data_IF_969451415388
#
_entry.id   IF_969451415388
#
_cell.length_a   1.000
_cell.length_b   1.000
_cell.length_c   1.000
_cell.angle_alpha   90.00
_cell.angle_beta   90.00
_cell.angle_gamma   90.00
#
_symmetry.space_group_name_H-M   'P 1'
#
loop_
_entity.id
_entity.type
_entity.pdbx_description
1 polymer ?
#
# COMPACT_ATOMS: atom_id res chain seq x y z
N UNK A 1 26.83 4.70 70.70
CA UNK A 1 24.94 4.92 70.03
C UNK A 1 24.56 5.24 68.65
N UNK A 2 24.46 4.08 68.21
CA UNK A 2 23.08 3.66 67.33
C UNK A 2 22.78 5.29 66.96
N UNK A 3 22.24 5.32 65.62
CA UNK A 3 21.64 3.85 64.53
C UNK A 3 21.63 4.51 63.40
N UNK A 4 22.23 3.74 61.88
CA UNK A 4 21.59 3.20 60.78
C UNK A 4 20.46 3.87 59.81
N UNK A 5 20.86 3.20 58.84
CA UNK A 5 20.49 3.17 56.93
C UNK A 5 18.99 4.06 57.07
N UNK A 6 19.07 4.38 55.63
CA UNK A 6 19.21 3.82 53.93
C UNK A 6 19.41 4.86 53.18
N UNK A 7 19.81 4.86 51.74
CA UNK A 7 19.50 5.30 50.65
C UNK A 7 18.01 4.70 49.78
N UNK A 8 17.26 5.60 49.94
CA UNK A 8 16.00 5.01 49.20
C UNK A 8 16.28 5.13 48.04
N UNK A 9 16.19 3.47 47.33
CA UNK A 9 16.19 3.58 45.62
C UNK A 9 14.66 4.09 45.20
N UNK A 10 15.24 5.25 43.91
CA UNK A 10 14.14 5.78 42.65
C UNK A 10 14.33 5.09 41.62
N UNK A 11 13.12 3.81 41.38
CA UNK A 11 13.15 2.77 40.22
C UNK A 11 12.76 4.05 38.80
N UNK A 12 13.66 4.20 38.44
CA UNK A 12 13.05 4.62 36.91
C UNK A 12 12.35 3.47 36.10
N UNK A 13 11.41 3.33 36.27
CA UNK A 13 10.03 2.33 35.57
C UNK A 13 10.16 2.88 34.24
N UNK A 14 10.80 2.01 33.32
CA UNK A 14 10.34 2.73 31.95
C UNK A 14 9.14 1.56 31.75
N UNK A 15 8.05 1.56 31.96
CA UNK A 15 6.83 1.71 30.69
C UNK A 15 6.55 1.87 29.64
N UNK A 16 7.75 1.34 29.08
CA UNK A 16 7.52 1.03 27.64
C UNK A 16 6.28 0.37 27.11
N UNK A 17 4.99 1.10 26.97
CA UNK A 17 3.76 0.81 26.64
C UNK A 17 4.26 0.07 24.42
N UNK A 18 4.33 -1.35 24.86
CA UNK A 18 3.79 -1.45 23.46
C UNK A 18 3.15 -1.97 23.24
N UNK A 19 2.72 -0.96 22.31
CA UNK A 19 1.62 -0.52 21.70
C UNK A 19 1.64 -1.66 20.33
N UNK A 20 0.93 -2.99 20.97
CA UNK A 20 1.17 -4.54 20.06
C UNK A 20 0.19 -3.64 19.44
N UNK A 21 -0.82 -2.65 18.27
CA UNK A 21 -1.61 -2.80 17.69
C UNK A 21 -1.43 -4.48 16.72
N UNK A 22 -2.35 -5.58 17.58
CA UNK A 22 -2.88 -6.43 17.04
C UNK A 22 -4.27 -6.15 15.79
N UNK A 23 -3.57 -5.81 14.79
CA UNK A 23 -4.50 -5.69 13.47
C UNK A 23 -5.56 -6.89 13.86
N UNK A 24 -6.86 -6.66 14.15
CA UNK A 24 -7.80 -7.82 14.49
C UNK A 24 -7.58 -8.29 12.78
N UNK A 25 -7.04 -9.56 12.72
CA UNK A 25 -7.92 -10.64 11.66
C UNK A 25 -9.52 -10.68 11.62
N UNK A 26 -9.62 -9.86 11.27
CA UNK A 26 -11.00 -9.94 10.78
C UNK A 26 -11.82 -11.67 10.74
N UNK A 27 -11.79 -12.40 11.32
CA UNK A 27 -12.23 -13.62 10.66
C UNK A 27 -13.62 -13.05 11.03
N UNK A 28 -14.39 -12.93 9.73
CA UNK A 28 -15.83 -13.06 9.48
C UNK A 28 -16.32 -14.29 9.61
N UNK A 29 -16.22 -15.12 10.70
CA UNK A 29 -17.10 -16.43 10.51
C UNK A 29 -18.63 -15.83 10.45
N UNK A 30 -18.89 -15.98 9.50
CA UNK A 30 -20.49 -15.98 8.67
C UNK A 30 -20.94 -17.10 9.45
N UNK A 31 -22.30 -16.41 10.19
CA UNK A 31 -22.99 -17.15 11.17
C UNK A 31 -23.71 -17.39 10.03
N UNK A 32 -24.29 -18.66 9.97
CA UNK A 32 -24.79 -19.70 8.50
C UNK A 32 -26.46 -18.93 8.85
N UNK A 33 -26.78 -17.79 8.14
CA UNK A 33 -28.21 -17.67 7.93
C UNK A 33 -29.04 -18.67 6.63
N UNK A 34 -29.79 -19.66 6.86
CA UNK A 34 -30.09 -20.48 5.56
C UNK A 34 -31.02 -19.60 4.52
N UNK A 35 -30.47 -19.32 3.14
CA UNK A 35 -31.26 -19.17 2.13
C UNK A 35 -30.16 -19.86 1.37
N UNK A 36 -30.82 -20.70 0.51
CA UNK A 36 -30.09 -20.80 -0.20
C UNK A 36 -29.93 -20.37 -1.79
N UNK A 37 -28.84 -19.79 -2.51
CA UNK A 37 -28.32 -19.55 -3.59
C UNK A 37 -27.09 -20.04 -4.07
N UNK A 38 -27.15 -20.51 -5.33
CA UNK A 38 -25.76 -20.95 -5.60
C UNK A 38 -24.28 -20.85 -5.28
N UNK A 39 -22.91 -20.96 -5.36
CA UNK A 39 -21.65 -20.63 -4.75
C UNK A 39 -21.78 -19.65 -5.94
N UNK A 40 -21.89 -18.18 -5.56
CA UNK A 40 -21.97 -17.01 -6.63
C UNK A 40 -20.61 -16.69 -6.37
N UNK A 41 -19.39 -16.48 -7.87
CA UNK A 41 -18.47 -15.68 -7.81
C UNK A 41 -18.60 -14.55 -7.08
N UNK A 42 -17.69 -14.00 -6.63
CA UNK A 42 -17.65 -12.97 -6.27
C UNK A 42 -18.51 -11.49 -7.21
N UNK A 43 -18.92 -10.20 -7.32
CA UNK A 43 -19.12 -9.53 -8.34
C UNK A 43 -17.70 -8.65 -8.29
N UNK A 44 -17.88 -7.69 -9.78
CA UNK A 44 -16.99 -6.85 -9.78
C UNK A 44 -17.18 -5.83 -8.43
N UNK A 45 -18.36 -5.44 -8.27
CA UNK A 45 -18.00 -4.29 -6.87
C UNK A 45 -17.45 -4.93 -5.93
N UNK A 46 -17.91 -6.23 -5.31
CA UNK A 46 -17.11 -6.95 -4.28
C UNK A 46 -15.50 -7.01 -4.72
N UNK A 47 -15.58 -7.77 -5.91
CA UNK A 47 -13.92 -7.37 -6.41
C UNK A 47 -13.21 -6.36 -6.52
N UNK A 48 -13.47 -4.98 -6.54
CA UNK A 48 -12.84 -3.93 -6.50
C UNK A 48 -12.93 -2.97 -5.32
N UNK A 49 -13.78 -3.77 -4.45
CA UNK A 49 -14.13 -2.83 -2.77
C UNK A 49 -12.53 -3.75 -2.14
N UNK A 50 -12.23 -5.46 -2.52
CA UNK A 50 -11.12 -5.98 -2.20
C UNK A 50 -9.90 -5.38 -2.65
N UNK A 51 -9.73 -4.68 -3.72
CA UNK A 51 -8.66 -4.50 -4.11
C UNK A 51 -7.96 -2.98 -3.55
N UNK A 52 -9.16 -2.38 -3.42
CA UNK A 52 -9.33 -1.17 -2.61
C UNK A 52 -8.42 -0.97 -1.21
N UNK A 53 -9.35 -2.12 -0.59
CA UNK A 53 -9.20 -2.45 0.94
C UNK A 53 -7.40 -3.05 0.70
N UNK A 54 -6.89 -4.21 0.09
CA UNK A 54 -6.02 -4.35 0.03
C UNK A 54 -5.18 -3.65 -0.43
N UNK A 55 -4.86 -2.60 -1.31
CA UNK A 55 -4.16 -1.38 -1.49
C UNK A 55 -3.79 -0.57 -0.28
N UNK A 56 -4.87 -0.13 0.43
CA UNK A 56 -4.84 0.56 1.68
C UNK A 56 -4.26 -0.21 2.76
N UNK A 57 -4.09 -1.71 3.23
CA UNK A 57 -3.56 -2.41 3.93
C UNK A 57 -2.04 -2.64 3.44
N UNK A 58 -1.67 -3.03 1.99
CA UNK A 58 -0.45 -2.97 1.56
C UNK A 58 0.11 -1.58 1.69
N UNK A 59 0.01 0.21 1.17
CA UNK A 59 0.58 1.10 1.99
C UNK A 59 0.61 0.78 3.03
N UNK A 60 -0.16 0.37 4.50
CA UNK A 60 0.16 0.07 5.97
C UNK A 60 1.55 0.11 6.37
N UNK A 61 1.37 -1.53 5.24
CA UNK A 61 2.37 -2.52 5.78
C UNK A 61 3.61 -2.28 5.14
N UNK A 62 3.61 -1.42 4.12
CA UNK A 62 4.86 -0.89 3.44
C UNK A 62 5.43 0.05 4.67
N UNK A 63 4.84 0.86 4.87
CA UNK A 63 5.41 1.73 6.09
C UNK A 63 6.12 0.64 7.69
N UNK A 64 5.29 -0.08 7.99
CA UNK A 64 5.99 -1.31 8.66
C UNK A 64 7.28 -1.77 8.29
N UNK A 65 7.44 -2.40 6.85
CA UNK A 65 8.66 -3.02 6.53
C UNK A 65 9.81 -2.07 6.65
N UNK A 66 9.41 -0.46 6.00
CA UNK A 66 10.18 0.74 5.83
C UNK A 66 11.28 1.18 7.21
N UNK A 67 10.09 0.89 8.21
CA UNK A 67 10.20 1.03 10.10
C UNK A 67 11.12 0.45 10.18
N UNK A 68 11.13 -1.11 9.99
CA UNK A 68 11.86 -2.24 10.80
C UNK A 68 12.80 -2.25 10.20
N UNK A 69 12.95 -2.10 8.56
CA UNK A 69 14.11 -1.81 7.51
C UNK A 69 15.80 -0.55 8.54
N UNK A 70 14.77 0.42 8.76
CA UNK A 70 15.34 1.25 9.63
C UNK A 70 16.36 1.38 10.62
N UNK A 71 15.35 0.85 11.71
CA UNK A 71 15.32 0.07 12.83
C UNK A 71 17.02 -1.19 12.66
N UNK A 72 17.28 -2.17 11.69
CA UNK A 72 18.27 -3.33 11.93
C UNK A 72 19.38 -2.66 11.02
N UNK A 73 19.30 -1.02 10.16
CA UNK A 73 20.24 -0.19 10.59
C UNK A 73 21.25 0.69 11.14
N UNK A 74 20.04 1.17 11.86
CA UNK A 74 20.57 1.74 12.96
C UNK A 74 21.37 0.83 13.90
N UNK A 75 20.54 -0.30 14.08
CA UNK A 75 21.21 -1.35 15.52
C UNK A 75 22.48 -1.85 14.90
N UNK A 76 22.99 -1.85 13.45
CA UNK A 76 23.87 -2.76 13.23
C UNK A 76 25.23 -1.24 13.13
N UNK A 77 24.80 -0.02 12.58
CA UNK A 77 25.92 1.18 12.78
C UNK A 77 26.29 1.29 14.62
N UNK A 78 25.09 1.05 15.89
CA UNK A 78 25.46 1.08 16.65
C UNK A 78 25.98 -0.27 17.29
N UNK A 79 26.27 -1.29 16.98
CA UNK A 79 26.65 -2.39 16.77
C UNK A 79 28.53 -1.90 16.55
N UNK A 80 28.86 -1.68 15.11
CA UNK A 80 30.11 -1.38 14.77
C UNK A 80 30.83 -0.18 15.42
N UNK A 81 30.21 0.97 16.04
CA UNK A 81 30.27 1.72 16.68
C UNK A 81 30.95 1.05 18.35
N UNK A 82 30.02 0.20 18.91
CA UNK A 82 30.43 -0.33 20.39
C UNK A 82 31.63 -1.32 19.74
N UNK A 83 32.03 -1.93 18.63
CA UNK A 83 32.36 -3.15 18.56
C UNK A 83 34.33 -2.06 18.56
N UNK A 84 34.33 -1.08 18.13
CA UNK A 84 35.20 -0.31 18.01
C UNK A 84 35.59 0.03 19.15
N UNK A 85 34.74 0.49 19.93
CA UNK A 85 35.40 1.15 21.60
C UNK A 85 35.52 0.16 22.67
N UNK A 86 35.18 -1.13 22.07
CA UNK A 86 34.91 -1.80 23.26
C UNK A 86 37.26 -2.69 22.49
N UNK A 87 36.83 -2.60 21.44
CA UNK A 87 39.14 -2.97 21.08
C UNK A 87 39.80 -1.96 21.58
N UNK A 88 39.54 -0.35 21.43
CA UNK A 88 40.51 0.57 21.68
C UNK A 88 40.25 0.05 23.75
N UNK A 89 39.46 -0.26 23.86
CA UNK A 89 39.26 -0.18 25.54
C UNK A 89 40.43 -1.61 25.70
N UNK A 90 39.81 -2.36 25.12
CA UNK A 90 40.60 -3.76 25.48
C UNK A 90 42.30 -3.51 25.11
N UNK A 91 42.67 -2.69 24.21
CA UNK A 91 43.97 -2.64 24.22
C UNK A 91 44.32 -1.67 25.29
N UNK A 92 44.17 -0.89 25.51
CA UNK A 92 44.68 0.00 26.89
C UNK A 92 44.55 -0.77 28.06
N UNK A 93 43.93 -1.47 28.48
CA UNK A 93 44.13 -2.87 29.53
C UNK A 93 45.19 -3.27 29.34
N UNK A 94 45.80 -3.90 27.82
CA UNK A 94 46.80 -4.77 27.74
C UNK A 94 47.89 -4.25 27.63
N UNK A 95 48.13 -2.84 27.66
CA UNK A 95 49.17 -2.24 27.32
C UNK A 95 49.32 -2.14 28.58
N UNK A 96 48.51 -1.70 29.48
CA UNK A 96 49.08 -0.88 31.02
C UNK A 96 49.33 -2.53 31.76
N UNK A 97 48.52 -3.75 31.62
CA UNK A 97 49.21 -5.56 31.90
C UNK A 97 50.09 -5.21 31.15
N UNK A 98 50.74 -5.39 30.24
CA UNK A 98 52.06 -5.82 29.63
C UNK A 98 52.84 -4.69 30.22
N UNK A 99 53.14 -3.47 30.57
CA UNK A 99 53.71 -2.52 31.04
C UNK A 99 54.06 -2.96 32.65
N UNK A 100 53.35 -3.29 33.00
CA UNK A 100 53.40 -3.94 34.58
C UNK A 100 53.85 -5.27 35.08
N UNK A 101 54.36 -5.79 33.66
CA UNK A 101 54.61 -7.16 33.73
C UNK A 101 56.11 -7.06 33.08
N UNK A 102 56.63 -6.52 32.45
CA UNK A 102 57.70 -5.77 31.92
C UNK A 102 58.75 -5.08 33.29
N UNK A 103 58.35 -4.11 33.93
CA UNK A 103 58.52 -3.33 35.14
C UNK A 103 58.75 -4.44 36.58
N UNK A 104 57.66 -5.92 36.24
CA UNK A 104 58.02 -6.75 37.42
C UNK A 104 59.32 -7.80 36.92
N UNK A 105 59.61 -7.56 36.04
CA UNK A 105 61.08 -8.74 35.11
C UNK A 105 62.31 -7.98 35.65
N UNK A 106 62.59 -6.92 36.28
CA UNK A 106 63.16 -5.69 36.60
C UNK A 106 63.61 -5.89 38.52
N UNK A 107 64.53 -6.90 38.41
CA UNK A 107 65.35 -6.70 40.32
C UNK A 107 64.41 -5.83 41.12
N UNK A 108 63.35 -5.72 41.52
CA UNK A 108 62.95 -3.82 42.12
C UNK A 108 63.75 -4.01 43.45
N UNK A 109 64.67 -5.02 44.39
CA UNK A 109 65.81 -4.38 45.38
C UNK A 109 66.83 -3.63 44.51
N UNK A 110 67.14 -3.27 43.08
CA UNK A 110 68.05 -2.22 42.71
C UNK A 110 67.23 -1.08 42.46
N UNK A 111 65.97 -0.57 42.13
CA UNK A 111 65.34 0.17 41.76
C UNK A 111 65.25 1.01 43.16
N UNK A 112 64.57 0.40 44.24
CA UNK A 112 64.75 0.98 45.38
C UNK A 112 66.21 1.21 46.13
N UNK A 113 67.22 1.39 45.60
CA UNK A 113 68.60 1.26 46.07
C UNK A 113 68.79 2.93 45.05
N UNK A 114 68.46 3.15 44.11
CA UNK A 114 68.71 3.80 43.13
C UNK A 114 67.72 5.05 42.65
N UNK A 115 66.42 5.37 43.13
CA UNK A 115 65.30 5.84 42.93
C UNK A 115 64.68 6.27 43.94
N UNK A 116 63.97 7.79 43.85
CA UNK A 116 63.15 8.53 45.21
C UNK A 116 62.10 8.02 46.06
N UNK A 117 62.05 7.74 47.18
CA UNK A 117 61.41 7.05 47.98
C UNK A 117 60.44 5.91 47.63
N UNK A 118 60.07 5.11 48.30
CA UNK A 118 59.13 3.80 48.53
C UNK A 118 57.45 4.50 48.09
N UNK A 119 57.74 5.81 48.79
CA UNK A 119 56.22 5.97 48.50
C UNK A 119 55.78 6.04 47.30
N UNK A 120 56.58 6.96 46.27
CA UNK A 120 56.57 7.36 45.03
C UNK A 120 56.03 6.13 44.12
N UNK A 121 57.07 5.09 44.38
CA UNK A 121 56.36 3.99 43.69
C UNK A 121 54.80 3.52 43.80
N UNK A 122 54.95 3.17 45.27
CA UNK A 122 53.08 2.90 45.58
C UNK A 122 52.23 3.77 44.75
N UNK A 123 52.67 4.98 44.94
CA UNK A 123 51.43 5.66 44.67
C UNK A 123 50.87 5.38 43.30
N UNK A 124 52.26 5.57 42.24
CA UNK A 124 52.09 5.26 40.94
C UNK A 124 51.21 3.38 40.06
N UNK A 125 51.65 3.15 41.05
CA UNK A 125 51.14 1.45 40.76
C UNK A 125 49.70 1.67 41.68
N UNK A 126 49.38 2.37 42.39
CA UNK A 126 47.83 2.49 42.94
C UNK A 126 47.17 3.13 41.77
N UNK A 127 47.90 4.50 40.85
CA UNK A 127 47.33 4.96 40.22
C UNK A 127 46.80 4.06 38.84
N UNK A 128 48.30 3.29 38.06
CA UNK A 128 48.10 2.38 37.23
C UNK A 128 46.76 0.88 37.63
N UNK A 129 46.38 1.19 38.57
CA UNK A 129 45.43 0.06 39.30
C UNK A 129 44.28 0.22 39.30
N UNK A 130 44.32 1.86 39.63
CA UNK A 130 42.51 2.82 39.21
C UNK A 130 42.46 2.60 37.92
N UNK A 131 43.46 3.04 36.88
CA UNK A 131 43.21 3.02 35.49
C UNK A 131 42.71 1.78 34.89
N UNK A 132 43.10 0.69 35.46
CA UNK A 132 42.93 -0.60 35.01
C UNK A 132 41.89 -0.77 35.59
N UNK A 133 41.11 -0.53 36.55
CA UNK A 133 39.89 -0.75 37.35
C UNK A 133 39.08 -0.33 36.31
N UNK A 134 38.95 1.38 36.32
CA UNK A 134 38.19 2.31 35.75
C UNK A 134 37.88 1.19 33.99
N UNK A 135 38.79 1.29 33.46
CA UNK A 135 39.10 0.52 31.65
C UNK A 135 38.22 -1.05 31.93
N UNK A 136 38.84 -2.25 33.05
CA UNK A 136 37.93 -2.78 32.59
C UNK A 136 36.39 -3.12 32.69
N UNK A 137 35.89 -2.39 33.87
CA UNK A 137 34.56 -1.26 33.64
C UNK A 137 33.51 -0.64 32.86
N UNK A 138 34.75 0.13 31.93
CA UNK A 138 34.02 0.04 30.67
C UNK A 138 34.30 -1.24 29.51
N UNK A 139 35.33 -1.93 29.31
CA UNK A 139 35.25 -3.03 29.02
C UNK A 139 33.75 -4.07 28.86
N UNK A 140 33.40 -4.06 30.47
CA UNK A 140 32.20 -4.58 30.85
C UNK A 140 31.03 -4.10 30.21
N UNK A 141 30.59 -3.10 30.39
CA UNK A 141 30.04 -2.15 29.96
C UNK A 141 29.26 -1.79 28.15
N UNK A 142 30.81 -1.85 27.83
CA UNK A 142 30.60 -1.96 26.35
C UNK A 142 30.29 -3.41 26.17
N UNK A 143 30.73 -4.46 26.32
CA UNK A 143 30.03 -5.42 25.88
C UNK A 143 28.44 -5.95 26.60
N UNK A 144 27.99 -5.40 27.48
CA UNK A 144 26.82 -5.29 27.89
C UNK A 144 26.04 -4.92 26.70
N UNK A 145 26.78 -3.30 26.15
CA UNK A 145 25.73 -2.84 25.21
C UNK A 145 25.75 -3.64 23.83
N UNK A 146 26.90 -3.97 23.38
CA UNK A 146 27.17 -5.20 22.22
C UNK A 146 25.80 -6.08 22.33
N UNK A 147 25.84 -7.01 23.16
CA UNK A 147 24.65 -7.42 23.19
C UNK A 147 22.96 -7.26 23.30
N UNK A 148 22.56 -6.02 24.22
CA UNK A 148 21.94 -5.18 23.75
C UNK A 148 21.35 -4.51 22.23
N UNK A 149 22.63 -4.34 21.47
CA UNK A 149 22.64 -3.73 20.31
C UNK A 149 22.17 -5.10 19.34
N UNK A 150 22.92 -6.17 19.61
CA UNK A 150 22.97 -7.43 18.92
C UNK A 150 21.28 -8.44 19.02
N UNK A 151 20.70 -7.71 20.43
CA UNK A 151 19.39 -8.88 20.46
C UNK A 151 18.50 -7.37 20.21
N UNK A 152 18.91 -6.15 20.00
CA UNK A 152 17.59 -4.88 19.02
C UNK A 152 17.80 -5.16 17.95
N UNK A 153 18.53 -5.93 17.21
CA UNK A 153 19.08 -5.85 16.05
C UNK A 153 18.21 -7.47 15.42
N UNK A 154 18.54 -8.65 16.29
CA UNK A 154 18.06 -10.05 15.86
C UNK A 154 16.27 -9.45 15.87
N UNK A 155 15.82 -8.81 16.88
CA UNK A 155 14.44 -8.73 17.12
C UNK A 155 13.91 -7.50 15.75
N UNK A 156 15.10 -6.39 15.50
CA UNK A 156 14.43 -5.64 14.38
C UNK A 156 14.30 -6.59 12.84
N UNK A 157 15.18 -7.21 12.75
CA UNK A 157 15.34 -8.27 11.93
C UNK A 157 13.82 -9.10 11.58
N UNK A 158 13.90 -10.27 13.15
CA UNK A 158 12.72 -10.58 12.90
C UNK A 158 11.20 -9.98 12.45
N UNK A 159 10.98 -8.70 12.84
CA UNK A 159 10.42 -7.61 12.59
C UNK A 159 9.82 -7.44 10.87
N UNK A 160 11.43 -7.14 10.46
CA UNK A 160 11.36 -7.10 8.91
C UNK A 160 11.16 -8.48 8.06
N UNK A 161 11.81 -9.38 8.61
CA UNK A 161 10.81 -10.74 7.57
C UNK A 161 9.72 -10.44 7.96
N UNK A 162 8.69 -10.62 8.87
CA UNK A 162 7.83 -10.47 9.72
C UNK A 162 7.00 -9.61 8.25
N UNK A 163 7.27 -8.34 8.16
CA UNK A 163 7.16 -7.19 7.10
C UNK A 163 7.16 -7.62 5.76
N UNK A 164 7.76 -8.66 5.54
CA UNK A 164 8.19 -8.89 4.18
C UNK A 164 7.11 -9.88 3.72
N UNK A 165 6.83 -11.04 4.24
CA UNK A 165 6.39 -12.17 4.24
C UNK A 165 5.05 -11.67 4.08
N UNK A 166 4.48 -10.67 5.16
CA UNK A 166 2.87 -9.50 4.86
C UNK A 166 2.47 -8.98 3.21
N UNK A 167 3.92 -8.20 3.13
CA UNK A 167 4.03 -7.67 1.56
C UNK A 167 3.77 -8.70 0.28
N UNK A 168 4.59 -9.71 0.33
CA UNK A 168 4.43 -10.66 -0.49
C UNK A 168 3.35 -11.37 -0.34
N UNK A 169 2.58 -11.67 0.90
CA UNK A 169 1.22 -11.99 0.56
C UNK A 169 0.28 -11.02 0.10
N UNK A 170 0.12 -9.87 0.23
CA UNK A 170 -0.59 -8.79 0.03
C UNK A 170 -0.34 -9.12 -1.41
N UNK A 171 1.01 -9.02 -1.82
CA UNK A 171 1.08 -8.57 -3.37
C UNK A 171 0.27 -10.00 -4.08
N UNK A 172 0.35 -11.06 -3.60
CA UNK A 172 -0.12 -12.36 -4.05
C UNK A 172 -1.62 -12.44 -3.96
N UNK A 173 -2.28 -11.81 -3.14
CA UNK A 173 -3.74 -11.52 -3.01
C UNK A 173 -4.00 -10.80 -3.91
N UNK A 174 -3.52 -9.53 -4.39
CA UNK A 174 -3.77 -8.11 -5.31
C UNK A 174 -3.74 -8.98 -6.40
N UNK A 175 -2.41 -9.81 -6.92
CA UNK A 175 -2.43 -10.22 -8.15
C UNK A 175 -3.73 -11.25 -8.92
N UNK A 176 -4.31 -12.04 -7.79
CA UNK A 176 -5.47 -12.90 -8.07
C UNK A 176 -6.30 -11.99 -8.25
N UNK A 177 -7.05 -11.12 -7.10
CA UNK A 177 -7.97 -10.44 -7.60
C UNK A 177 -8.34 -9.60 -8.46
N UNK A 178 -6.63 -8.71 -9.14
CA UNK A 178 -7.12 -8.45 -10.70
C UNK A 178 -7.15 -9.52 -11.37
N UNK A 179 -6.81 -10.79 -11.43
CA UNK A 179 -6.52 -11.55 -12.70
C UNK A 179 -7.86 -11.95 -12.78
N UNK A 180 -9.18 -12.10 -11.53
CA UNK A 180 -10.25 -12.17 -11.47
C UNK A 180 -11.17 -11.36 -12.24
N UNK A 181 -10.61 -9.62 -11.82
CA UNK A 181 -11.37 -8.86 -12.70
C UNK A 181 -11.33 -9.04 -14.61
N UNK A 182 -10.15 -9.16 -14.70
CA UNK A 182 -9.35 -9.57 -16.17
C UNK A 182 -10.34 -10.71 -16.34
N UNK A 183 -10.97 -11.87 -15.95
CA UNK A 183 -11.28 -12.96 -15.98
C UNK A 183 -12.95 -12.69 -15.99
N UNK A 184 -13.66 -11.62 -15.36
CA UNK A 184 -14.47 -11.56 -15.24
C UNK A 184 -14.80 -10.40 -16.50
N UNK A 185 -14.02 -9.54 -16.72
CA UNK A 185 -14.00 -8.36 -17.74
C UNK A 185 -14.61 -9.20 -19.12
N UNK A 186 -13.35 -10.32 -19.43
CA UNK A 186 -13.37 -10.99 -20.59
C UNK A 186 -14.33 -11.62 -20.48
N UNK A 187 -15.37 -12.55 -19.79
CA UNK A 187 -16.35 -13.30 -19.95
C UNK A 187 -17.52 -12.19 -20.30
N UNK A 188 -17.67 -11.02 -19.99
CA UNK A 188 -18.52 -10.09 -20.39
C UNK A 188 -18.37 -9.46 -22.02
N UNK A 189 -17.32 -9.67 -22.61
CA UNK A 189 -17.48 -9.20 -24.08
C UNK A 189 -18.49 -10.06 -24.85
N UNK A 190 -19.36 -9.43 -25.18
CA UNK A 190 -20.42 -9.74 -26.31
C UNK A 190 -19.96 -10.47 -27.71
N UNK A 191 -19.80 -12.24 -27.43
CA UNK A 191 -19.38 -12.55 -28.78
C UNK A 191 -20.57 -11.69 -30.12
N UNK A 192 -19.71 -10.85 -30.72
CA UNK A 192 -20.32 -10.39 -32.01
C UNK A 192 -20.55 -11.57 -32.67
N UNK A 193 -21.62 -12.07 -32.88
CA UNK A 193 -21.77 -12.82 -34.25
C UNK A 193 -22.15 -12.29 -35.29
N UNK A 194 -21.18 -11.70 -36.20
CA UNK A 194 -20.83 -10.20 -36.73
C UNK A 194 -21.41 -10.78 -38.03
N UNK A 195 -22.55 -10.86 -38.36
CA UNK A 195 -23.41 -11.47 -39.79
C UNK A 195 -24.31 -10.31 -40.20
N UNK A 196 -23.74 -8.97 -39.56
CA UNK A 196 -24.73 -7.77 -40.09
C UNK A 196 -24.25 -6.65 -40.20
N UNK A 197 -24.33 -6.30 -41.06
CA UNK A 197 -23.57 -4.87 -41.38
C UNK A 197 -24.37 -3.05 -41.05
N UNK A 198 -23.50 -2.35 -39.92
CA UNK A 198 -24.28 -1.16 -39.46
C UNK A 198 -24.60 -0.12 -40.86
N UNK A 199 -25.56 0.26 -40.65
CA UNK A 199 -25.58 1.30 -42.05
C UNK A 199 -24.75 2.25 -41.77
N UNK A 200 -24.61 2.60 -42.74
CA UNK A 200 -23.41 4.31 -42.60
C UNK A 200 -24.13 5.08 -42.27
N UNK A 201 -25.53 6.03 -42.32
CA UNK A 201 -25.78 6.76 -42.11
C UNK A 201 -26.23 6.87 -40.18
N UNK A 202 -25.76 5.37 -39.66
CA UNK A 202 -25.51 5.34 -37.94
C UNK A 202 -23.83 5.55 -37.57
N UNK A 203 -23.28 5.60 -38.79
CA UNK A 203 -21.37 6.30 -38.33
C UNK A 203 -21.51 7.39 -37.99
N UNK A 204 -21.23 7.98 -36.77
CA UNK A 204 -20.84 9.09 -36.67
C UNK A 204 -19.28 9.28 -36.45
N UNK A 205 -18.37 10.27 -36.01
CA UNK A 205 -17.25 10.56 -35.58
C UNK A 205 -16.38 9.68 -34.54
N UNK A 206 -15.44 9.28 -34.82
CA UNK A 206 -14.44 7.98 -34.31
C UNK A 206 -15.56 6.52 -33.83
N UNK A 207 -16.05 6.37 -34.96
CA UNK A 207 -16.93 5.33 -35.29
C UNK A 207 -16.03 4.06 -35.22
N UNK A 208 -14.84 3.57 -35.52
CA UNK A 208 -13.83 2.97 -35.83
C UNK A 208 -12.89 2.75 -34.81
N UNK A 209 -12.65 3.47 -33.91
CA UNK A 209 -12.03 3.64 -32.77
C UNK A 209 -12.46 3.36 -31.38
N UNK A 210 -13.59 2.73 -31.94
CA UNK A 210 -14.26 2.36 -30.19
C UNK A 210 -12.89 1.04 -29.87
N UNK A 211 -12.75 0.77 -28.77
CA UNK A 211 -12.52 -0.43 -28.13
C UNK A 211 -13.56 -1.47 -28.62
N UNK A 212 -13.02 -3.22 -28.91
CA UNK A 212 -13.86 -4.23 -29.17
C UNK A 212 -14.71 -4.29 -28.12
N UNK A 213 -15.27 -4.44 -26.57
CA UNK A 213 -16.65 -4.07 -25.88
C UNK A 213 -17.49 -3.06 -26.08
N UNK A 214 -16.92 -1.53 -26.38
CA UNK A 214 -17.44 -0.76 -26.92
C UNK A 214 -18.09 -0.85 -28.33
N UNK A 215 -17.61 -1.41 -29.11
CA UNK A 215 -17.63 -1.66 -30.20
C UNK A 215 -19.13 -2.76 -30.34
N UNK A 216 -19.11 -3.54 -29.91
CA UNK A 216 -19.79 -4.62 -29.54
C UNK A 216 -21.21 -4.15 -28.76
N UNK A 217 -21.40 -3.63 -27.64
CA UNK A 217 -22.62 -2.55 -26.82
C UNK A 217 -22.69 -2.12 -28.00
N UNK A 218 -22.19 -0.79 -29.10
CA UNK A 218 -22.92 0.07 -30.07
C UNK A 218 -23.49 -0.33 -30.69
N UNK A 219 -22.43 -1.55 -31.45
CA UNK A 219 -23.38 -2.25 -32.44
C UNK A 219 -24.94 -3.01 -32.22
N UNK A 220 -24.76 -3.83 -31.39
CA UNK A 220 -26.23 -3.99 -30.74
C UNK A 220 -27.41 -3.52 -30.11
N UNK A 221 -27.02 -2.21 -29.49
CA UNK A 221 -27.70 -0.87 -29.40
C UNK A 221 -28.21 -0.22 -30.67
N UNK A 222 -27.50 -0.23 -31.83
CA UNK A 222 -28.29 0.41 -33.46
C UNK A 222 -28.50 -0.47 -33.99
N UNK A 223 -28.57 -2.07 -33.92
CA UNK A 223 -29.57 -2.94 -34.79
C UNK A 223 -30.90 -3.26 -34.10
N UNK A 224 -31.15 -2.99 -31.91
CA UNK A 224 -32.41 -3.02 -31.58
C UNK A 224 -32.78 -1.61 -31.76
N UNK A 225 -32.50 -0.83 -31.42
CA UNK A 225 -33.12 0.41 -31.62
C UNK A 225 -33.02 1.37 -32.74
N UNK A 226 -31.97 1.38 -33.61
CA UNK A 226 -31.70 1.96 -35.01
C UNK A 226 -30.57 3.34 -34.10
N UNK A 227 -30.24 4.11 -35.38
CA UNK A 227 -29.61 5.44 -34.81
C UNK A 227 -30.11 6.68 -35.53
N UNK A 228 -31.31 7.30 -34.77
CA UNK A 228 -31.96 8.70 -35.61
C UNK A 228 -30.72 9.72 -36.29
N UNK A 229 -29.73 9.84 -35.19
CA UNK A 229 -28.48 10.23 -35.58
C UNK A 229 -27.02 9.50 -35.42
N UNK A 230 -26.13 10.26 -36.11
CA UNK A 230 -25.12 9.52 -36.44
C UNK A 230 -24.39 9.46 -34.61
N UNK A 231 -23.93 8.02 -34.32
CA UNK A 231 -23.06 7.31 -33.05
C UNK A 231 -21.91 8.08 -33.13
N UNK A 232 -21.23 8.25 -32.07
CA UNK A 232 -19.77 9.16 -31.81
C UNK A 232 -19.52 8.55 -31.06
N UNK A 233 -18.08 8.27 -31.07
CA UNK A 233 -17.40 7.03 -30.43
C UNK A 233 -15.80 7.61 -29.75
N UNK A 234 -14.60 7.57 -30.50
CA UNK A 234 -13.51 7.84 -29.80
C UNK A 234 -13.20 9.21 -30.18
N UNK A 235 -12.97 9.91 -29.43
CA UNK A 235 -12.37 11.13 -29.93
C UNK A 235 -10.85 11.64 -29.19
N UNK A 236 -10.14 11.89 -29.68
CA UNK A 236 -8.82 11.60 -29.65
C UNK A 236 -8.12 12.75 -28.51
N UNK A 237 -6.90 12.73 -27.92
CA UNK A 237 -6.86 13.69 -27.04
C UNK A 237 -7.53 14.36 -25.80
N UNK A 238 -9.19 13.66 -25.88
CA UNK A 238 -10.44 13.34 -24.67
C UNK A 238 -9.38 12.92 -23.46
N UNK A 239 -9.07 13.49 -22.36
CA UNK A 239 -8.66 12.90 -21.18
C UNK A 239 -9.81 11.61 -20.56
N UNK A 240 -11.20 11.21 -20.69
CA UNK A 240 -11.97 10.50 -20.42
C UNK A 240 -12.08 9.17 -21.55
N UNK A 241 -13.17 8.48 -21.27
CA UNK A 241 -13.91 7.35 -21.88
C UNK A 241 -13.47 7.45 -23.44
N UNK A 242 -14.03 8.84 -24.10
CA UNK A 242 -13.94 8.87 -25.46
C UNK A 242 -12.62 8.64 -26.08
N UNK A 243 -11.60 9.07 -25.01
CA UNK A 243 -10.22 9.33 -25.36
C UNK A 243 -9.95 7.91 -25.79
N UNK A 244 -10.07 7.06 -24.98
CA UNK A 244 -9.97 5.63 -24.90
C UNK A 244 -10.55 5.03 -26.16
N UNK A 245 -11.84 5.46 -26.47
CA UNK A 245 -12.53 5.01 -27.48
C UNK A 245 -13.85 3.74 -26.38
N UNK A 246 -14.09 3.87 -25.43
CA UNK A 246 -14.32 2.92 -24.20
C UNK A 246 -15.79 3.90 -23.94
N UNK A 247 -15.99 4.91 -24.86
CA UNK A 247 -17.59 5.75 -24.67
C UNK A 247 -17.88 5.94 -25.88
N UNK A 248 -19.22 5.58 -26.35
CA UNK A 248 -19.97 6.06 -27.78
C UNK A 248 -20.94 7.24 -27.21
N UNK A 249 -22.13 8.27 -27.74
CA UNK A 249 -22.53 8.98 -27.99
C UNK A 249 -23.56 8.83 -28.52
N UNK A 250 -25.18 8.13 -28.59
CA UNK A 250 -25.97 7.91 -29.31
C UNK A 250 -27.14 9.16 -29.14
N UNK A 251 -26.81 9.94 -30.28
CA UNK A 251 -27.50 10.85 -30.79
C UNK A 251 -28.68 10.79 -30.62
N UNK A 252 -29.48 11.42 -30.41
CA UNK A 252 -31.18 12.09 -30.09
C UNK A 252 -31.42 13.29 -31.06
N UNK A 253 -30.80 14.32 -31.40
CA UNK A 253 -30.64 15.33 -32.23
C UNK A 253 -29.25 15.68 -32.82
N UNK A 254 -29.49 17.29 -33.45
CA UNK A 254 -28.33 17.27 -33.85
C UNK A 254 -27.06 17.83 -32.48
N UNK A 255 -26.31 18.21 -32.37
CA UNK A 255 -25.88 18.79 -31.08
C UNK A 255 -26.05 19.78 -30.83
N UNK A 256 -26.32 20.43 -29.38
CA UNK A 256 -26.71 21.20 -29.28
C UNK A 256 -28.25 22.03 -29.36
N UNK A 257 -28.84 20.83 -29.75
CA UNK A 257 -30.68 21.40 -29.59
C UNK A 257 -31.05 20.18 -28.80
N UNK A 258 -32.39 20.42 -28.51
CA UNK A 258 -33.02 19.43 -27.95
C UNK A 258 -33.54 18.48 -29.03
N UNK A 259 -33.98 17.27 -28.64
CA UNK A 259 -34.35 15.80 -28.98
C UNK A 259 -35.73 16.79 -29.14
N UNK A 260 -36.61 15.95 -30.38
CA UNK A 260 -37.90 15.50 -30.75
C UNK A 260 -38.55 14.54 -29.70
N UNK A 261 -39.88 14.69 -29.27
CA UNK A 261 -40.60 14.37 -27.86
C UNK A 261 -40.09 12.43 -28.38
N UNK A 262 -40.44 11.79 -29.82
CA UNK A 262 -40.09 10.59 -29.86
C UNK A 262 -38.50 9.77 -29.66
N UNK A 263 -37.53 10.67 -29.87
CA UNK A 263 -36.08 10.74 -29.64
C UNK A 263 -36.12 11.06 -28.41
N UNK A 264 -36.81 11.45 -27.48
CA UNK A 264 -36.28 11.72 -25.96
C UNK A 264 -36.86 10.26 -25.28
N UNK A 265 -38.22 9.49 -25.84
CA UNK A 265 -38.28 8.38 -25.65
C UNK A 265 -37.32 7.22 -25.98
N UNK A 266 -37.07 7.22 -27.13
CA UNK A 266 -35.54 6.78 -27.62
C UNK A 266 -34.63 6.40 -26.83
N UNK A 267 -34.51 7.51 -26.17
CA UNK A 267 -33.14 7.59 -25.61
C UNK A 267 -33.16 7.00 -24.24
N UNK A 268 -34.67 7.46 -23.83
CA UNK A 268 -34.75 6.50 -21.86
C UNK A 268 -34.84 4.46 -22.64
N UNK A 269 -35.20 4.26 -23.44
CA UNK A 269 -35.01 3.02 -23.81
C UNK A 269 -33.71 2.50 -24.39
N UNK A 270 -32.56 3.33 -24.73
CA UNK A 270 -31.17 3.06 -24.88
C UNK A 270 -30.65 3.21 -23.24
N UNK A 271 -30.67 4.04 -22.90
CA UNK A 271 -30.06 4.25 -21.29
C UNK A 271 -30.74 2.87 -20.61
N UNK A 272 -31.87 2.34 -20.04
CA UNK A 272 -32.53 2.15 -19.46
C UNK A 272 -32.26 0.25 -20.37
N UNK A 273 -31.89 0.21 -21.69
CA UNK A 273 -31.49 -1.02 -21.96
C UNK A 273 -29.85 -1.15 -21.42
N UNK A 274 -29.13 -0.04 -21.33
CA UNK A 274 -27.76 -0.33 -21.59
C UNK A 274 -27.31 -0.79 -19.76
N UNK A 275 -28.62 -0.29 -18.99
CA UNK A 275 -28.54 -0.16 -17.82
C UNK A 275 -28.64 -1.72 -17.20
N UNK A 276 -29.78 -1.82 -17.91
CA UNK A 276 -30.53 -3.73 -17.67
C UNK A 276 -29.88 -4.61 -18.13
N UNK A 277 -28.68 -3.97 -19.43
CA UNK A 277 -27.71 -4.90 -19.57
C UNK A 277 -26.21 -4.84 -19.04
N UNK A 278 -25.76 -4.46 -18.10
CA UNK A 278 -24.47 -4.02 -17.99
C UNK A 278 -23.47 -4.56 -17.32
N UNK A 279 -24.02 -5.68 -16.59
CA UNK A 279 -23.29 -6.68 -16.63
C UNK A 279 -23.14 -8.08 -17.57
N UNK A 280 -23.58 -7.56 -18.82
CA UNK A 280 -23.48 -8.41 -19.80
C UNK A 280 -22.72 -8.04 -20.70
N UNK A 281 -22.71 -6.18 -20.55
CA UNK A 281 -22.22 -5.71 -21.70
C UNK A 281 -20.74 -5.10 -21.15
N UNK A 282 -20.73 -5.30 -20.01
CA UNK A 282 -19.56 -4.32 -19.00
C UNK A 282 -19.91 -3.18 -18.97
N UNK A 283 -21.02 -2.43 -19.24
CA UNK A 283 -20.97 -0.91 -18.99
C UNK A 283 -20.80 -0.35 -17.85
N UNK A 284 -20.33 0.84 -17.89
CA UNK A 284 -19.61 1.38 -16.44
C UNK A 284 -20.39 2.49 -15.80
N UNK A 285 -20.82 3.02 -16.89
CA UNK A 285 -22.04 3.89 -16.51
C UNK A 285 -23.07 4.73 -17.79
N UNK A 286 -24.21 4.98 -17.53
CA UNK A 286 -24.52 5.76 -18.65
C UNK A 286 -25.18 7.28 -18.40
N UNK A 287 -25.41 7.96 -19.19
CA UNK A 287 -25.92 9.33 -18.65
C UNK A 287 -26.78 9.93 -19.51
N UNK A 288 -27.92 10.27 -19.49
CA UNK A 288 -29.37 10.64 -19.72
C UNK A 288 -29.76 11.66 -19.37
N UNK A 289 -30.03 12.86 -20.12
CA UNK A 289 -31.25 13.96 -19.79
C UNK A 289 -30.83 14.05 -18.26
N UNK A 290 -29.71 14.85 -18.07
CA UNK A 290 -28.99 15.01 -17.02
C UNK A 290 -29.17 14.18 -15.77
N UNK A 291 -28.90 13.26 -15.92
CA UNK A 291 -28.76 12.03 -15.36
C UNK A 291 -27.69 10.94 -15.66
N UNK A 292 -27.20 10.49 -14.57
CA UNK A 292 -26.36 9.67 -14.67
C UNK A 292 -26.84 8.18 -13.51
N UNK A 293 -26.16 7.45 -13.99
CA UNK A 293 -26.69 5.80 -13.26
C UNK A 293 -25.07 5.08 -13.68
N UNK A 294 -24.75 4.41 -12.37
CA UNK A 294 -23.76 3.85 -12.66
C UNK A 294 -23.44 2.15 -12.35
N UNK A 295 -22.96 1.37 -12.82
CA UNK A 295 -22.62 -0.05 -12.79
C UNK A 295 -22.07 -0.06 -11.67
N UNK A 296 -21.06 0.66 -10.47
CA UNK A 296 -20.38 0.53 -9.83
C UNK A 296 -21.09 0.58 -8.11
N UNK A 297 -22.53 1.53 -8.78
CA UNK A 297 -23.11 1.84 -7.03
C UNK A 297 -24.96 1.19 -8.08
N UNK A 298 -25.63 0.43 -7.86
CA UNK A 298 -26.46 0.01 -8.97
C UNK A 298 -27.71 0.41 -8.44
N UNK A 299 -27.96 -0.03 -6.83
CA UNK A 299 -29.22 0.16 -6.40
C UNK A 299 -28.79 2.24 -5.64
N UNK A 300 -28.02 2.13 -5.61
CA UNK A 300 -28.52 4.16 -6.08
C UNK A 300 -29.58 5.22 -6.98
N UNK A 301 -29.55 4.46 -8.38
CA UNK A 301 -30.42 4.49 -9.95
C UNK A 301 -29.96 5.32 -9.57
N UNK A 302 -30.87 5.89 -10.70
CA UNK A 302 -30.29 7.61 -11.39
C UNK A 302 -29.69 8.74 -10.38
N UNK A 303 -28.90 9.18 -10.55
CA UNK A 303 -28.78 10.54 -9.52
C UNK A 303 -28.77 11.79 -10.77
N UNK A 304 -29.31 12.57 -10.00
CA UNK A 304 -29.03 14.09 -10.76
C UNK A 304 -27.56 14.54 -10.86
N UNK A 305 -27.34 15.12 -12.42
CA UNK A 305 -26.12 16.00 -12.56
C UNK A 305 -26.25 17.67 -12.27
N UNK A 306 -24.49 17.99 -11.57
CA UNK A 306 -24.87 19.29 -11.72
C UNK A 306 -24.86 19.84 -13.13
N UNK A 307 -25.37 21.27 -13.30
CA UNK A 307 -25.45 21.48 -14.95
C UNK A 307 -24.22 22.43 -14.76
N UNK A 308 -23.81 22.31 -16.21
CA UNK A 308 -22.54 22.00 -16.82
C UNK A 308 -22.47 23.28 -17.83
N UNK A 309 -23.77 23.68 -18.25
CA UNK A 309 -23.93 25.10 -18.74
C UNK A 309 -24.08 24.50 -20.35
N UNK A 310 -24.83 23.64 -21.18
CA UNK A 310 -24.88 23.33 -22.24
C UNK A 310 -26.29 22.48 -22.38
N UNK A 311 -26.77 22.13 -23.28
CA UNK A 311 -27.54 20.69 -23.68
C UNK A 311 -26.67 19.69 -24.20
N UNK A 312 -25.86 20.49 -24.53
CA UNK A 312 -24.59 18.59 -25.38
C UNK A 312 -24.03 18.36 -23.66
N UNK A 313 -23.22 19.16 -22.81
CA UNK A 313 -22.33 18.39 -21.69
C UNK A 313 -23.74 18.72 -20.77
N UNK A 314 -24.94 18.76 -20.92
CA UNK A 314 -26.14 18.14 -19.96
C UNK A 314 -26.43 17.12 -20.33
N UNK A 315 -25.97 16.16 -21.64
CA UNK A 315 -26.55 15.45 -21.86
C UNK A 315 -27.91 14.74 -22.44
N UNK A 316 -28.68 16.18 -22.73
CA UNK A 316 -30.11 16.43 -23.10
C UNK A 316 -30.01 16.15 -24.97
N UNK A 317 -28.43 16.12 -25.77
CA UNK A 317 -29.12 15.46 -27.00
C UNK A 317 -28.60 14.59 -27.17
N UNK A 318 -28.12 13.27 -26.87
CA UNK A 318 -27.34 12.36 -26.48
C UNK A 318 -27.50 11.53 -25.36
N UNK A 319 -27.23 10.06 -25.60
CA UNK A 319 -27.30 9.13 -24.68
C UNK A 319 -25.76 8.97 -24.70
N UNK A 320 -25.25 8.80 -23.55
CA UNK A 320 -23.97 8.75 -23.08
C UNK A 320 -23.70 7.13 -22.98
N UNK A 321 -23.03 6.37 -22.83
CA UNK A 321 -22.70 5.06 -22.46
C UNK A 321 -21.04 4.83 -22.77
N UNK A 322 -20.50 4.74 -21.17
CA UNK A 322 -19.23 4.00 -21.18
C UNK A 322 -18.89 2.75 -20.67
N UNK A 323 -17.61 1.89 -21.42
CA UNK A 323 -17.60 0.65 -20.58
C UNK A 323 -16.20 0.63 -20.21
N UNK A 324 -15.91 -0.54 -18.91
CA UNK A 324 -14.98 -0.58 -19.26
C UNK A 324 -13.40 -1.19 -19.73
#
# INVERSE_FOLDING_TARGET
>A
MSKSVDPSTVSIRRRSAVLLSSAAALFLALSSSTAHADPDEPSLEELNERIAALEEEYDAELVQYTSAKEEVERATEELEEIEEKLEAARDDVALIAASQYKSSGFDPVIEVMVSRSPDEVLSDVALITQVSHINGERVSHLSELKEEAEQAKEEAEAKLAEAEELVEELEAQRDEVLAKIEEYESEQVPVTTGTGSIPESARGWGFDGATPRMAAIRDEIIRKFGAPYPVGCLRPGDPGEHGSGRACDFMMSAGGAMPSAANRELGWQIAEYAKANADRLGVMYVIWEQKIWDSRNPGAGWKPMADRGSITQNHYDHVHISSW
#
